data_IF_006770787117
#
_entry.id   IF_006770787117
#
_cell.length_a   1.000
_cell.length_b   1.000
_cell.length_c   1.000
_cell.angle_alpha   90.00
_cell.angle_beta   90.00
_cell.angle_gamma   90.00
#
_symmetry.space_group_name_H-M   'P 1'
#
loop_
_entity.id
_entity.type
_entity.pdbx_description
1 polymer ?
#
# COMPACT_ATOMS: atom_id res chain seq x y z
N UNK A 1 1.59 19.61 -13.72
CA UNK A 1 1.79 18.37 -12.92
C UNK A 1 0.72 17.13 -12.87
N UNK A 2 0.95 15.87 -13.21
CA UNK A 2 -0.25 14.54 -13.35
C UNK A 2 -1.08 14.46 -11.86
N UNK A 3 -0.64 15.15 -10.86
CA UNK A 3 -0.84 15.20 -9.45
C UNK A 3 -2.07 15.94 -9.69
N UNK A 4 -1.80 17.29 -9.62
CA UNK A 4 -2.99 18.36 -9.77
C UNK A 4 -4.14 18.30 -10.90
N UNK A 5 -3.73 17.50 -11.97
CA UNK A 5 -4.38 17.45 -13.45
C UNK A 5 -5.29 16.34 -12.32
N UNK A 6 -4.72 15.22 -11.89
CA UNK A 6 -6.05 13.84 -11.54
C UNK A 6 -6.70 14.55 -10.51
N UNK A 7 -6.15 15.44 -9.43
CA UNK A 7 -7.39 15.88 -8.52
C UNK A 7 -8.08 16.73 -9.03
N UNK A 8 -7.65 17.75 -9.78
CA UNK A 8 -9.01 18.25 -10.50
C UNK A 8 -10.31 17.11 -11.39
N UNK A 9 -9.42 16.53 -12.08
CA UNK A 9 -10.74 15.66 -12.23
C UNK A 9 -11.07 14.91 -11.37
N UNK A 10 -10.70 14.34 -10.10
CA UNK A 10 -11.49 13.82 -8.88
C UNK A 10 -12.43 14.52 -8.29
N UNK A 11 -12.09 16.25 -7.96
CA UNK A 11 -12.70 17.12 -7.54
C UNK A 11 -13.81 17.78 -8.53
N UNK A 12 -13.44 18.17 -9.41
CA UNK A 12 -14.18 19.09 -10.09
C UNK A 12 -15.13 18.18 -11.17
N UNK A 13 -14.61 17.56 -11.73
CA UNK A 13 -15.41 16.41 -13.12
C UNK A 13 -15.89 15.48 -12.27
N UNK A 14 -15.73 15.09 -10.77
CA UNK A 14 -16.50 13.88 -10.24
C UNK A 14 -15.95 12.93 -10.85
N UNK A 15 -14.77 12.56 -11.86
CA UNK A 15 -14.31 11.43 -12.28
C UNK A 15 -12.90 10.69 -12.20
N UNK A 16 -12.72 9.85 -12.92
CA UNK A 16 -11.40 9.48 -12.91
C UNK A 16 -10.17 8.61 -13.70
N UNK A 17 -9.48 9.41 -14.11
CA UNK A 17 -8.02 8.90 -14.68
C UNK A 17 -7.51 8.19 -14.25
N UNK A 18 -7.14 6.81 -14.42
CA UNK A 18 -6.08 5.66 -14.26
C UNK A 18 -4.88 5.66 -15.10
N UNK A 19 -5.05 6.39 -15.94
CA UNK A 19 -3.74 6.74 -16.85
C UNK A 19 -2.52 7.52 -16.19
N UNK A 20 -3.49 8.70 -15.89
CA UNK A 20 -2.48 9.81 -14.64
C UNK A 20 -2.48 8.91 -13.57
N UNK A 21 -3.13 8.09 -12.80
CA UNK A 21 -2.81 7.58 -11.53
C UNK A 21 -1.79 6.39 -11.81
N UNK A 22 -1.37 5.95 -12.83
CA UNK A 22 -0.38 5.12 -13.36
C UNK A 22 0.59 5.60 -13.47
N UNK A 23 0.92 7.14 -13.72
CA UNK A 23 2.08 7.98 -14.47
C UNK A 23 2.55 8.35 -12.63
N UNK A 24 1.31 8.51 -11.58
CA UNK A 24 2.09 9.25 -10.07
C UNK A 24 2.86 8.21 -9.59
N UNK A 25 4.17 8.31 -8.60
CA UNK A 25 4.95 7.54 -7.92
C UNK A 25 4.18 7.12 -7.11
N UNK A 26 4.66 6.13 -6.14
CA UNK A 26 3.77 5.73 -5.14
C UNK A 26 4.08 6.46 -3.61
N UNK A 27 4.22 7.65 -3.80
CA UNK A 27 4.39 8.31 -2.72
C UNK A 27 3.39 9.40 -2.83
N UNK A 28 3.06 10.17 -4.73
CA UNK A 28 2.10 10.89 -4.95
C UNK A 28 0.92 9.88 -4.61
N UNK A 29 0.66 8.84 -5.12
CA UNK A 29 -0.47 8.28 -4.53
C UNK A 29 -0.92 8.15 -3.61
N UNK A 30 0.04 7.90 -2.57
CA UNK A 30 -0.23 7.79 -1.01
C UNK A 30 -0.72 9.05 -0.34
N UNK A 31 -0.57 10.40 -1.26
CA UNK A 31 -0.44 12.04 -0.85
C UNK A 31 -1.82 11.90 -1.14
N UNK A 32 -1.92 11.65 -2.65
CA UNK A 32 -3.66 11.62 -3.15
C UNK A 32 -4.58 10.98 -2.17
N UNK A 33 -4.08 10.00 -1.74
CA UNK A 33 -5.10 8.58 -1.43
C UNK A 33 -5.22 10.18 0.46
N UNK A 34 -4.49 10.54 1.30
CA UNK A 34 -4.18 11.00 2.51
C UNK A 34 -5.38 12.05 2.03
N UNK A 35 -4.66 12.82 1.32
CA UNK A 35 -5.54 14.30 0.67
C UNK A 35 -7.32 14.18 0.01
N UNK A 36 -7.65 12.97 -0.50
CA UNK A 36 -9.08 12.65 -0.79
C UNK A 36 -9.91 12.40 0.66
N UNK A 37 -8.86 11.53 1.62
CA UNK A 37 -9.80 11.21 2.72
C UNK A 37 -9.84 12.46 3.60
N UNK A 38 -8.72 13.16 3.53
CA UNK A 38 -8.99 14.49 4.44
C UNK A 38 -9.62 15.43 4.09
N UNK A 39 -10.28 16.18 3.08
CA UNK A 39 -10.74 16.80 1.97
C UNK A 39 -12.16 16.14 2.02
N UNK A 40 -12.51 14.50 2.31
CA UNK A 40 -13.84 13.97 2.22
C UNK A 40 -14.28 14.29 0.73
N UNK A 41 -13.31 13.79 -0.35
CA UNK A 41 -13.87 13.66 -1.40
C UNK A 41 -14.24 12.24 -1.97
N UNK A 42 -14.90 12.21 -2.23
CA UNK A 42 -15.49 11.37 -2.50
C UNK A 42 -15.45 10.50 -3.90
N UNK A 43 -14.19 9.51 -4.08
CA UNK A 43 -13.92 8.79 -5.50
C UNK A 43 -13.61 7.70 -5.25
N UNK A 44 -14.52 6.56 -5.65
CA UNK A 44 -14.98 5.10 -5.74
C UNK A 44 -13.87 4.22 -6.28
N UNK A 45 -13.47 4.97 -7.59
CA UNK A 45 -13.16 4.77 -8.63
C UNK A 45 -11.22 4.54 -8.24
N UNK A 46 -10.94 5.50 -7.99
CA UNK A 46 -9.70 6.13 -7.31
C UNK A 46 -8.98 5.19 -6.28
N UNK A 47 -10.46 4.85 -4.91
CA UNK A 47 -10.44 4.42 -3.79
C UNK A 47 -10.13 2.96 -4.19
N UNK A 48 -10.95 2.00 -5.40
CA UNK A 48 -10.79 0.97 -5.62
C UNK A 48 -9.14 0.51 -6.24
N UNK A 49 -9.23 1.56 -7.01
CA UNK A 49 -7.73 1.41 -7.71
C UNK A 49 -6.52 1.38 -6.92
N UNK A 50 -6.37 2.49 -5.98
CA UNK A 50 -5.63 2.46 -4.94
C UNK A 50 -5.83 1.20 -3.64
N UNK A 51 -6.34 1.00 -3.59
CA UNK A 51 -6.78 -0.54 -2.87
C UNK A 51 -5.80 -1.63 -3.49
N UNK A 52 -6.23 -1.88 -4.98
CA UNK A 52 -5.54 -2.90 -6.02
C UNK A 52 -3.98 -2.65 -5.95
N UNK A 53 -3.14 -1.53 -5.54
CA UNK A 53 -1.99 -1.16 -5.24
C UNK A 53 -1.60 -2.29 -3.83
N UNK A 54 -2.56 -1.56 -2.71
CA UNK A 54 -2.17 -2.26 -1.46
C UNK A 54 -2.03 -4.10 -1.68
N UNK A 55 -3.21 -4.34 -2.28
CA UNK A 55 -3.49 -5.64 -2.39
C UNK A 55 -2.44 -6.92 -2.92
N UNK A 56 -1.88 -6.05 -3.95
CA UNK A 56 -0.14 -6.66 -4.59
C UNK A 56 0.50 -6.97 -3.59
N UNK A 57 0.71 -5.76 -2.48
CA UNK A 57 1.56 -6.32 -1.41
C UNK A 57 1.28 -7.35 -0.59
N UNK A 58 -0.35 -7.25 -0.40
CA UNK A 58 -0.69 -8.82 0.48
C UNK A 58 -1.06 -10.12 -0.11
N UNK A 59 -0.85 -9.89 -1.47
CA UNK A 59 -1.17 -11.19 -2.62
C UNK A 59 0.21 -11.70 -2.10
N UNK A 60 1.35 -11.05 -2.46
CA UNK A 60 2.99 -11.09 -2.68
C UNK A 60 3.61 -11.68 -1.03
N UNK A 61 2.98 -10.81 0.30
CA UNK A 61 2.96 -11.55 1.81
C UNK A 61 2.23 -12.96 1.71
N UNK A 62 1.37 -13.41 1.44
CA UNK A 62 0.72 -14.63 0.76
C UNK A 62 1.74 -15.67 0.43
N UNK A 63 2.36 -15.60 -0.87
CA UNK A 63 3.25 -15.98 -1.93
C UNK A 63 4.59 -16.22 -0.97
N UNK A 64 4.97 -15.34 0.01
CA UNK A 64 5.73 -15.36 0.59
C UNK A 64 6.10 -16.20 1.60
N UNK A 65 4.61 -16.64 2.25
CA UNK A 65 4.40 -17.61 3.32
C UNK A 65 4.14 -18.82 3.11
N UNK A 66 3.93 -18.88 1.86
CA UNK A 66 3.29 -20.27 1.23
C UNK A 66 4.98 -20.98 0.87
N UNK A 67 5.70 -19.96 0.57
CA UNK A 67 6.91 -20.45 -0.01
C UNK A 67 8.19 -21.20 1.18
N UNK A 68 7.47 -20.13 2.97
CA UNK A 68 8.15 -20.73 3.59
C UNK A 68 7.64 -21.98 4.73
N UNK A 69 6.33 -22.24 4.22
CA UNK A 69 5.67 -23.11 4.84
C UNK A 69 6.05 -24.46 4.41
N UNK A 70 6.76 -24.14 3.23
CA UNK A 70 6.68 -25.63 2.27
C UNK A 70 8.30 -26.06 1.86
N UNK A 71 9.34 -25.26 3.42
CA UNK A 71 10.40 -25.22 3.63
C UNK A 71 11.37 -24.31 3.10
N UNK A 72 10.99 -23.61 1.87
CA UNK A 72 11.80 -22.28 1.00
C UNK A 72 12.17 -21.32 1.86
N UNK A 73 12.64 -21.36 3.01
CA UNK A 73 13.11 -20.25 4.22
C UNK A 73 14.44 -19.28 3.71
N UNK A 74 14.38 -18.35 2.52
CA UNK A 74 15.90 -17.86 2.58
C UNK A 74 15.98 -16.55 3.22
N UNK A 75 16.99 -16.11 3.85
CA UNK A 75 16.81 -14.61 4.25
C UNK A 75 16.27 -13.77 3.54
N UNK A 76 16.35 -13.39 1.69
CA UNK A 76 16.09 -13.00 1.45
C UNK A 76 14.30 -12.92 1.38
N UNK A 77 13.71 -13.75 1.60
CA UNK A 77 12.11 -14.37 1.47
C UNK A 77 11.76 -13.25 3.04
N UNK A 78 12.97 -13.19 3.79
CA UNK A 78 11.92 -13.02 5.42
C UNK A 78 12.96 -11.16 5.07
N UNK A 79 13.70 -10.58 4.65
CA UNK A 79 13.79 -9.38 4.45
C UNK A 79 12.64 -8.54 3.14
N UNK A 80 12.10 -9.20 2.21
CA UNK A 80 11.36 -9.07 1.51
C UNK A 80 9.84 -8.97 2.46
N UNK A 81 9.71 -9.64 3.12
CA UNK A 81 8.50 -9.92 3.97
C UNK A 81 8.27 -8.37 4.84
N UNK A 82 9.80 -8.71 5.76
CA UNK A 82 9.58 -7.22 6.64
C UNK A 82 9.56 -6.31 5.44
N UNK A 83 9.48 -6.00 4.45
CA UNK A 83 9.94 -4.74 3.90
C UNK A 83 8.12 -4.39 3.06
N UNK A 84 7.78 -5.35 3.29
CA UNK A 84 6.04 -5.19 2.37
C UNK A 84 5.45 -5.13 3.57
N UNK A 85 5.80 -5.60 5.22
CA UNK A 85 4.92 -5.32 6.20
C UNK A 85 5.37 -3.61 6.70
N UNK A 86 6.43 -3.18 6.42
CA UNK A 86 6.58 -1.98 6.65
C UNK A 86 6.01 -0.97 5.59
N UNK A 87 6.05 -1.39 4.78
CA UNK A 87 5.31 -0.35 3.58
C UNK A 87 3.23 -0.67 4.07
N UNK A 88 3.11 -1.58 4.33
CA UNK A 88 1.57 -1.66 4.79
C UNK A 88 1.31 -1.20 5.81
N UNK A 89 2.13 -1.19 6.75
CA UNK A 89 1.79 -0.43 7.93
C UNK A 89 2.03 1.14 7.87
N UNK A 90 2.68 1.70 7.30
CA UNK A 90 3.34 2.99 6.37
C UNK A 90 1.96 3.72 6.00
N UNK A 91 1.22 2.94 5.03
CA UNK A 91 0.08 2.95 4.57
C UNK A 91 -1.31 3.05 5.29
N UNK A 92 -1.09 2.47 6.46
CA UNK A 92 -1.96 2.68 7.65
C UNK A 92 -3.03 1.07 7.57
N UNK A 93 -2.77 0.10 6.82
CA UNK A 93 -3.34 -0.76 6.68
C UNK A 93 -3.80 -1.71 7.92
N UNK A 94 -2.99 -1.91 8.95
CA UNK A 94 -3.00 -2.73 10.14
C UNK A 94 -2.86 -1.32 11.19
N UNK A 95 -3.03 -2.07 12.58
CA UNK A 95 -2.84 -1.54 13.63
C UNK A 95 -1.33 -1.38 13.86
N UNK A 96 -0.50 -0.07 14.71
CA UNK A 96 0.78 -0.55 15.40
C UNK A 96 0.86 -2.01 16.64
N UNK A 97 -0.41 -2.05 17.65
CA UNK A 97 -0.28 -3.62 17.90
C UNK A 97 0.35 -4.48 16.72
N UNK A 98 -0.64 -4.93 15.54
CA UNK A 98 -0.20 -5.59 15.02
C UNK A 98 1.11 -5.55 14.54
N UNK A 99 1.70 -4.36 13.87
CA UNK A 99 2.50 -4.59 13.13
C UNK A 99 4.37 -4.34 14.54
N UNK A 100 3.73 -4.47 15.64
CA UNK A 100 4.63 -4.71 16.60
C UNK A 100 5.08 -6.11 16.95
N UNK A 101 3.68 -6.80 17.13
CA UNK A 101 3.92 -8.54 17.15
C UNK A 101 4.94 -8.94 16.02
N UNK A 102 4.91 -8.33 14.84
CA UNK A 102 5.92 -8.74 13.44
C UNK A 102 7.09 -8.78 13.91
N UNK A 103 7.78 -7.59 14.06
CA UNK A 103 8.84 -6.73 14.61
C UNK A 103 9.68 -7.71 15.49
N UNK A 104 8.80 -8.18 16.51
CA UNK A 104 9.27 -9.39 17.78
C UNK A 104 9.57 -10.53 16.72
N UNK A 105 9.20 -10.96 15.65
CA UNK A 105 8.87 -12.37 14.64
C UNK A 105 10.46 -12.10 14.30
N UNK A 106 10.61 -11.14 13.70
CA UNK A 106 12.01 -10.85 12.95
C UNK A 106 13.04 -9.82 13.96
N UNK A 107 12.99 -9.57 14.61
CA UNK A 107 14.12 -9.20 15.69
C UNK A 107 13.60 -9.17 17.35
N UNK A 108 14.14 -10.65 17.90
CA UNK A 108 13.34 -11.25 19.07
C UNK A 108 14.09 -10.60 20.31
N UNK A 109 14.72 -9.73 20.05
CA UNK A 109 16.00 -9.16 20.74
C UNK A 109 15.74 -7.52 20.83
N UNK A 110 15.29 -6.73 19.84
CA UNK A 110 14.85 -5.86 19.97
C UNK A 110 13.88 -4.56 20.95
#
# INVERSE_FOLDING_TARGET
HVFVELWRIIEDDRSFDKTLFNQLSESERDLMAYAIKKCKVDSREFERTYNLTISRHVDRLNMIQSAITIGNDAPALRAEMKEILDKLYQKGVFSHQFYASFKNYFDPNA
#
